data_IF_581931906682
#
_entry.id   IF_581931906682
#
_cell.length_a   1.000
_cell.length_b   1.000
_cell.length_c   1.000
_cell.angle_alpha   90.00
_cell.angle_beta   90.00
_cell.angle_gamma   90.00
#
_symmetry.space_group_name_H-M   'P 1'
#
loop_
_entity.id
_entity.type
_entity.pdbx_description
1 polymer ?
#
# COMPACT_ATOMS: atom_id res chain seq x y z
N UNK A 1 -62.23 -27.96 -7.08
CA UNK A 1 -62.10 -27.12 -8.58
C UNK A 1 -61.51 -25.62 -7.96
N UNK A 2 -60.79 -25.48 -7.95
CA UNK A 2 -59.94 -24.33 -8.21
C UNK A 2 -58.05 -24.03 -8.85
N UNK A 3 -58.33 -24.08 -10.04
CA UNK A 3 -57.10 -23.42 -10.76
C UNK A 3 -56.23 -22.28 -10.71
N UNK A 4 -54.75 -21.82 -10.48
CA UNK A 4 -53.99 -21.14 -10.82
C UNK A 4 -52.85 -21.43 -11.56
N UNK A 5 -52.66 -21.53 -12.99
CA UNK A 5 -52.26 -20.40 -13.76
C UNK A 5 -50.60 -20.43 -13.37
N UNK A 6 -50.10 -20.92 -14.36
CA UNK A 6 -49.11 -20.48 -15.34
C UNK A 6 -48.51 -19.26 -14.95
N UNK A 7 -47.33 -18.82 -14.79
CA UNK A 7 -46.26 -18.92 -15.30
C UNK A 7 -45.64 -18.16 -16.59
N UNK A 8 -44.62 -17.41 -16.31
CA UNK A 8 -43.64 -16.59 -17.26
C UNK A 8 -42.29 -16.15 -16.30
N UNK A 9 -41.51 -16.65 -15.92
CA UNK A 9 -40.29 -15.78 -15.71
C UNK A 9 -39.93 -14.94 -17.19
N UNK A 10 -39.68 -13.87 -16.42
CA UNK A 10 -38.71 -12.96 -17.37
C UNK A 10 -38.08 -12.32 -16.71
N UNK A 11 -36.62 -13.50 -17.10
CA UNK A 11 -35.87 -12.71 -16.65
C UNK A 11 -34.84 -11.79 -17.57
N UNK A 12 -34.85 -10.45 -17.40
CA UNK A 12 -34.31 -9.00 -18.40
C UNK A 12 -32.93 -9.25 -17.68
N UNK A 13 -32.33 -9.38 -18.19
CA UNK A 13 -30.63 -9.33 -17.87
C UNK A 13 -30.13 -8.44 -18.51
N UNK A 14 -30.05 -6.97 -17.50
CA UNK A 14 -29.90 -5.61 -18.21
C UNK A 14 -28.19 -5.56 -18.45
N UNK A 15 -27.84 -5.73 -19.62
CA UNK A 15 -26.08 -5.76 -19.82
C UNK A 15 -25.76 -4.86 -19.11
N UNK A 16 -24.89 -4.26 -18.52
CA UNK A 16 -24.20 -3.34 -17.64
C UNK A 16 -22.98 -3.00 -18.31
N UNK A 17 -22.79 -2.13 -19.46
CA UNK A 17 -21.76 -1.45 -20.03
C UNK A 17 -20.62 -1.18 -19.24
N UNK A 18 -19.90 -2.05 -18.94
CA UNK A 18 -18.66 -1.67 -18.32
C UNK A 18 -17.80 -0.56 -18.80
N UNK A 19 -17.93 0.51 -19.18
CA UNK A 19 -17.06 1.72 -19.63
C UNK A 19 -15.66 1.13 -18.85
N UNK A 20 -14.98 -0.08 -19.15
CA UNK A 20 -13.52 0.26 -18.79
C UNK A 20 -12.22 0.93 -19.07
N UNK A 21 -12.37 2.17 -17.79
CA UNK A 21 -11.81 3.20 -18.37
C UNK A 21 -9.82 2.64 -18.13
N UNK A 22 -9.69 2.84 -19.37
CA UNK A 22 -8.31 2.50 -19.59
C UNK A 22 -7.24 3.79 -18.66
N UNK A 23 -7.13 3.52 -17.27
CA UNK A 23 -5.97 3.94 -16.69
C UNK A 23 -4.82 3.88 -17.34
N UNK A 24 -4.15 4.82 -17.72
CA UNK A 24 -2.41 4.79 -17.95
C UNK A 24 -1.60 4.45 -16.86
N UNK A 25 -0.48 3.54 -17.42
CA UNK A 25 0.43 2.82 -16.64
C UNK A 25 0.83 4.05 -15.26
N UNK A 26 0.33 5.11 -15.07
CA UNK A 26 1.02 5.63 -14.39
C UNK A 26 -0.75 6.00 -12.84
N UNK A 27 -1.41 4.80 -12.60
CA UNK A 27 -2.59 5.18 -12.06
C UNK A 27 -1.81 5.35 -10.00
N UNK A 28 -1.28 6.55 -9.73
CA UNK A 28 -1.47 6.74 -8.57
C UNK A 28 -2.49 6.90 -7.38
N UNK A 29 -3.60 6.51 -8.05
CA UNK A 29 -4.87 6.54 -7.04
C UNK A 29 -4.48 5.61 -5.84
N UNK A 30 -4.84 6.47 -4.61
CA UNK A 30 -4.28 5.68 -3.61
C UNK A 30 -5.26 4.99 -3.12
N UNK A 31 -5.11 3.43 -2.46
CA UNK A 31 -5.98 2.93 -2.18
C UNK A 31 -5.72 3.23 -0.58
N UNK A 32 -6.83 3.44 -0.15
CA UNK A 32 -7.12 3.99 1.41
C UNK A 32 -7.15 2.68 2.73
N UNK A 33 -6.90 2.45 3.48
CA UNK A 33 -7.23 1.62 4.68
C UNK A 33 -7.27 2.19 5.94
N UNK A 34 -7.79 1.59 6.57
CA UNK A 34 -8.12 1.99 8.11
C UNK A 34 -8.66 0.77 8.93
N UNK A 35 -7.98 0.49 9.94
CA UNK A 35 -8.30 -0.67 10.98
C UNK A 35 -8.36 -1.90 10.58
N UNK A 36 -7.47 -2.51 9.97
CA UNK A 36 -7.53 -3.59 8.82
C UNK A 36 -6.50 -3.98 8.92
N UNK A 37 -6.51 -5.55 8.49
CA UNK A 37 -5.29 -6.37 7.77
C UNK A 37 -5.65 -6.68 6.87
N UNK A 38 -5.04 -6.37 5.57
CA UNK A 38 -4.64 -6.90 4.30
C UNK A 38 -3.54 -7.12 3.73
N UNK A 39 -3.19 -7.88 2.37
CA UNK A 39 -2.51 -7.68 1.37
C UNK A 39 -2.78 -6.79 0.10
N UNK A 40 -2.18 -6.14 0.09
CA UNK A 40 -2.68 -5.10 -0.83
C UNK A 40 -1.80 -5.67 -2.65
N UNK A 41 -2.35 -5.90 -3.32
CA UNK A 41 -1.17 -6.21 -4.59
C UNK A 41 -1.12 -5.01 -5.65
N UNK A 42 -0.26 -4.23 -5.62
CA UNK A 42 -0.07 -3.22 -6.17
C UNK A 42 -0.31 -3.16 -8.36
N UNK A 43 -0.12 -4.49 -8.43
CA UNK A 43 -0.19 -4.72 -9.76
C UNK A 43 -1.65 -5.35 -10.16
N UNK A 44 -2.39 -5.34 -9.40
CA UNK A 44 -3.76 -5.38 -9.41
C UNK A 44 -5.00 -4.22 -8.89
N UNK A 45 -4.16 -3.68 -8.02
CA UNK A 45 -5.70 -3.02 -6.61
C UNK A 45 -5.16 -1.40 -7.26
N UNK A 46 -4.09 -1.00 -7.72
CA UNK A 46 -3.52 0.07 -7.83
C UNK A 46 -2.08 0.17 -7.39
N UNK A 47 -1.33 1.16 -7.40
CA UNK A 47 0.18 1.46 -6.93
C UNK A 47 0.56 2.22 -5.50
N UNK A 48 -0.38 2.81 -5.89
CA UNK A 48 -0.34 4.07 -4.60
C UNK A 48 -1.20 3.30 -3.14
N UNK A 49 -1.13 3.48 -2.11
CA UNK A 49 -1.38 2.96 -1.21
C UNK A 49 -1.55 4.46 0.16
N UNK A 50 -2.52 4.28 0.89
CA UNK A 50 -2.79 5.41 2.35
C UNK A 50 -2.86 4.76 3.62
N UNK A 51 -2.39 5.26 4.11
CA UNK A 51 -2.96 4.00 5.77
C UNK A 51 -3.09 5.53 6.47
N UNK A 52 -4.33 4.85 7.08
CA UNK A 52 -4.75 5.94 8.11
C UNK A 52 -4.50 5.48 9.70
N UNK A 53 -5.24 5.04 10.47
CA UNK A 53 -4.89 4.31 12.02
C UNK A 53 -4.24 2.63 12.02
N UNK A 54 -4.24 2.08 12.68
CA UNK A 54 -3.94 0.27 12.72
C UNK A 54 -4.07 -0.75 12.40
N UNK A 55 -3.78 -0.05 10.70
CA UNK A 55 -3.27 -0.96 9.78
C UNK A 55 -2.33 -1.75 9.62
N UNK A 56 -2.59 -3.19 9.61
CA UNK A 56 -1.53 -4.16 9.22
C UNK A 56 -1.00 -4.74 7.78
N UNK A 57 -0.59 -4.24 7.05
CA UNK A 57 -0.42 -4.50 5.64
C UNK A 57 0.83 -5.00 5.02
N UNK A 58 0.63 -6.44 4.25
CA UNK A 58 1.89 -6.41 3.37
C UNK A 58 1.58 -6.13 1.97
N UNK A 59 2.61 -5.61 1.81
CA UNK A 59 2.58 -5.23 0.12
C UNK A 59 3.19 -5.94 -0.93
N UNK A 60 1.90 -6.18 -1.51
CA UNK A 60 3.35 -7.35 -2.63
C UNK A 60 2.84 -6.71 -4.44
N UNK A 61 3.69 -6.66 -4.98
CA UNK A 61 4.23 -6.60 -6.44
C UNK A 61 4.41 -4.98 -6.70
N UNK A 62 4.38 -4.07 -7.39
CA UNK A 62 5.08 -3.33 -7.76
C UNK A 62 5.07 -1.84 -7.58
N UNK A 63 4.49 -1.80 -5.94
CA UNK A 63 4.13 -0.59 -4.89
C UNK A 63 5.00 0.92 -5.26
N UNK A 64 4.14 1.89 -5.65
CA UNK A 64 4.59 3.03 -6.06
C UNK A 64 5.19 4.16 -5.15
N UNK A 65 4.06 4.27 -4.56
CA UNK A 65 3.61 5.37 -3.29
C UNK A 65 3.05 4.97 -2.03
N UNK A 66 3.61 4.65 -1.26
CA UNK A 66 3.27 4.65 0.29
C UNK A 66 2.89 5.91 1.33
N UNK A 67 1.70 5.89 1.97
CA UNK A 67 1.72 7.29 2.60
C UNK A 67 0.84 6.66 3.71
N UNK A 68 1.71 7.37 4.85
CA UNK A 68 1.34 6.98 6.41
C UNK A 68 0.92 8.14 7.15
N UNK A 69 -0.29 8.48 7.34
CA UNK A 69 -0.69 9.66 7.52
C UNK A 69 -1.08 9.41 9.29
N UNK A 70 -2.04 8.03 9.42
CA UNK A 70 -2.41 7.74 11.15
C UNK A 70 -1.24 7.17 12.02
N UNK A 71 -1.69 6.11 13.35
CA UNK A 71 -1.42 6.14 13.72
C UNK A 71 -0.83 4.39 14.43
N UNK A 72 0.16 3.86 14.90
CA UNK A 72 -0.05 2.02 15.00
C UNK A 72 -0.33 1.42 14.01
N UNK A 73 0.49 1.84 12.54
CA UNK A 73 0.51 0.92 10.98
C UNK A 73 1.74 -0.02 11.40
N UNK A 74 1.71 -0.72 11.09
CA UNK A 74 2.22 -2.08 10.49
C UNK A 74 2.38 -2.52 8.78
N UNK A 75 3.76 -2.16 8.47
CA UNK A 75 4.09 -2.53 7.18
C UNK A 75 4.75 -3.35 6.67
N UNK A 76 4.80 -4.31 6.14
CA UNK A 76 5.72 -5.00 5.03
C UNK A 76 5.97 -4.87 3.65
N UNK A 77 7.08 -5.06 2.73
CA UNK A 77 7.22 -5.28 1.79
C UNK A 77 7.64 -4.64 0.52
N UNK A 78 7.69 -3.99 -0.08
CA UNK A 78 8.44 -3.34 -1.23
C UNK A 78 7.67 -2.28 -1.59
N UNK A 79 8.03 -1.26 -1.54
CA UNK A 79 7.71 0.20 -1.90
C UNK A 79 9.14 1.31 -2.71
N UNK A 80 8.55 1.61 -3.89
CA UNK A 80 9.19 2.86 -4.09
C UNK A 80 9.74 4.16 -3.30
N UNK A 81 8.96 4.75 -2.59
CA UNK A 81 8.59 5.94 -1.68
C UNK A 81 7.96 5.84 -0.73
N UNK A 82 7.89 5.65 0.85
CA UNK A 82 7.15 5.85 2.15
C UNK A 82 7.25 7.60 2.26
N UNK A 83 6.25 7.69 2.76
CA UNK A 83 5.66 9.16 2.87
C UNK A 83 5.49 8.75 4.62
N UNK A 84 5.72 9.59 5.86
CA UNK A 84 5.11 9.09 6.95
C UNK A 84 4.79 10.41 7.75
N UNK A 85 3.97 10.65 7.85
CA UNK A 85 3.12 11.71 8.84
C UNK A 85 3.00 11.69 9.88
N UNK A 86 2.36 10.36 10.14
CA UNK A 86 1.67 10.21 11.44
C UNK A 86 2.43 9.58 12.35
N UNK A 87 2.64 9.15 13.70
CA UNK A 87 3.21 8.44 14.28
C UNK A 87 2.79 7.08 14.98
N UNK A 88 4.13 6.57 16.08
CA UNK A 88 4.47 5.20 16.21
C UNK A 88 3.80 3.94 15.18
N UNK A 89 4.50 4.15 13.94
CA UNK A 89 4.31 3.35 13.06
C UNK A 89 5.23 2.45 12.91
N UNK A 90 5.30 1.08 12.44
CA UNK A 90 6.24 0.16 11.68
C UNK A 90 6.51 -0.06 10.76
N UNK A 91 7.28 0.48 9.55
CA UNK A 91 8.08 -0.19 8.37
C UNK A 91 9.08 -0.96 8.76
N UNK A 92 8.72 -2.08 7.83
CA UNK A 92 9.82 -3.15 7.71
C UNK A 92 9.92 -3.28 5.73
N UNK A 93 10.53 -2.30 5.27
CA UNK A 93 10.53 -2.40 3.78
C UNK A 93 11.58 -3.19 3.34
N UNK A 94 11.87 -4.29 2.16
CA UNK A 94 13.08 -4.55 1.69
C UNK A 94 13.75 -3.60 0.91
N UNK A 95 12.87 -3.17 -0.11
CA UNK A 95 13.14 -2.32 -1.71
C UNK A 95 12.77 -0.96 -0.98
N UNK A 96 13.76 0.35 -1.33
CA UNK A 96 13.00 2.00 -0.97
C UNK A 96 13.80 2.59 -1.58
N UNK A 97 13.34 3.56 -2.13
CA UNK A 97 14.32 4.21 -2.98
C UNK A 97 14.33 5.66 -1.98
N UNK A 98 12.94 6.51 -1.47
CA UNK A 98 12.75 7.75 -1.12
C UNK A 98 12.28 7.08 0.54
N UNK A 99 12.94 7.43 1.34
CA UNK A 99 12.14 7.77 2.90
C UNK A 99 12.29 8.70 3.56
N UNK A 100 10.70 9.33 3.32
CA UNK A 100 10.45 10.71 3.99
C UNK A 100 9.15 10.72 5.83
N UNK A 101 10.53 11.01 6.86
CA UNK A 101 9.51 10.62 8.08
C UNK A 101 9.44 12.50 8.87
N UNK A 102 8.28 13.20 8.95
CA UNK A 102 7.58 14.42 9.02
C UNK A 102 7.09 13.79 10.68
N UNK A 103 6.71 12.69 10.82
CA UNK A 103 5.75 12.24 12.16
C UNK A 103 7.00 11.71 13.24
N UNK A 104 6.67 11.43 14.66
CA UNK A 104 7.47 11.22 15.66
C UNK A 104 6.96 10.12 15.83
N UNK A 105 8.07 9.17 16.82
CA UNK A 105 8.04 7.43 17.36
C UNK A 105 7.75 6.71 16.09
N UNK A 106 8.09 6.83 15.18
CA UNK A 106 8.39 5.61 13.92
C UNK A 106 9.92 5.10 14.03
N UNK A 107 9.20 3.54 13.64
CA UNK A 107 10.11 2.47 13.23
C UNK A 107 10.14 2.23 12.22
N UNK A 108 11.31 2.31 10.93
CA UNK A 108 11.40 2.29 9.61
C UNK A 108 12.99 1.43 9.42
N UNK A 109 12.50 0.42 8.91
CA UNK A 109 13.53 -0.77 8.89
C UNK A 109 14.25 -0.97 7.06
N UNK A 110 14.95 -0.88 6.39
CA UNK A 110 14.96 -1.76 5.04
C UNK A 110 16.35 -1.76 4.76
N UNK A 111 16.32 -2.94 3.76
CA UNK A 111 17.46 -3.36 3.07
C UNK A 111 18.09 -2.98 2.38
N UNK A 112 17.44 -1.55 1.05
CA UNK A 112 18.13 -0.86 0.28
C UNK A 112 17.14 -0.51 -1.11
N UNK A 113 17.87 -0.22 -1.69
CA UNK A 113 17.49 0.22 -3.14
C UNK A 113 16.77 -0.42 -4.35
N UNK A 114 15.63 -0.43 -5.12
CA UNK A 114 15.86 -0.98 -6.21
C UNK A 114 17.21 -0.83 -7.14
N UNK A 115 17.61 0.29 -7.15
CA UNK A 115 18.82 0.37 -8.05
C UNK A 115 20.14 0.39 -7.34
N UNK A 116 20.97 -0.77 -7.10
CA UNK A 116 22.17 -1.49 -6.61
C UNK A 116 22.97 -0.21 -6.33
N UNK A 117 23.04 1.00 -7.78
CA UNK A 117 24.18 2.25 -7.80
C UNK A 117 23.45 3.21 -7.11
N UNK A 118 22.01 3.05 -6.67
CA UNK A 118 21.49 4.37 -5.76
C UNK A 118 21.00 4.06 -4.02
N UNK A 119 22.05 4.63 -3.70
CA UNK A 119 21.39 4.67 -2.12
C UNK A 119 19.61 5.17 -2.15
N UNK A 120 19.33 4.66 -0.84
CA UNK A 120 17.95 4.82 -0.12
C UNK A 120 18.28 6.71 -0.13
N UNK A 121 17.35 7.25 -0.44
CA UNK A 121 17.21 9.19 0.44
C UNK A 121 16.37 8.87 1.38
N UNK A 122 17.15 9.38 3.31
CA UNK A 122 16.31 9.47 3.55
C UNK A 122 16.07 10.86 4.47
N UNK A 123 14.77 11.18 4.65
CA UNK A 123 14.97 12.48 5.51
C UNK A 123 14.03 12.19 6.58
N UNK A 124 14.59 12.62 7.99
CA UNK A 124 13.73 12.77 9.29
C UNK A 124 13.64 13.98 9.91
N UNK A 125 12.59 14.79 9.95
CA UNK A 125 12.34 15.81 10.65
C UNK A 125 11.71 15.74 12.09
N UNK A 126 10.85 14.78 12.29
CA UNK A 126 10.43 14.44 13.28
C UNK A 126 11.05 13.64 14.87
N UNK A 127 10.57 13.92 15.79
CA UNK A 127 10.82 13.19 16.95
C UNK A 127 10.97 11.58 17.31
N UNK A 128 12.32 11.36 17.60
CA UNK A 128 12.50 9.70 17.94
C UNK A 128 12.19 8.70 17.03
N UNK A 129 12.17 9.45 15.83
CA UNK A 129 12.52 8.25 14.92
C UNK A 129 13.55 7.38 14.67
N UNK A 130 13.46 5.91 14.48
CA UNK A 130 14.04 5.28 14.18
C UNK A 130 14.43 4.78 12.56
N UNK A 131 15.67 4.93 12.13
CA UNK A 131 15.37 5.07 10.76
C UNK A 131 16.92 3.75 10.64
N UNK A 132 16.87 2.60 10.08
CA UNK A 132 18.25 1.63 10.18
C UNK A 132 17.66 0.84 8.83
N UNK A 133 19.24 0.56 7.92
CA UNK A 133 19.68 -0.08 7.01
C UNK A 133 19.42 -1.58 7.86
N UNK A 134 18.96 -2.72 7.01
CA UNK A 134 19.32 -3.51 7.53
C UNK A 134 20.56 -4.19 6.81
N UNK A 135 21.55 -4.80 7.40
CA UNK A 135 22.93 -5.13 6.82
C UNK A 135 22.49 -6.31 5.81
N UNK A 136 23.42 -5.88 4.80
CA UNK A 136 23.10 -6.32 3.13
C UNK A 136 23.45 -7.35 3.20
N UNK A 137 22.59 -8.48 2.75
CA UNK A 137 23.00 -10.40 2.90
C UNK A 137 24.55 -10.05 2.07
N UNK A 138 25.56 -10.46 3.36
CA UNK A 138 26.95 -11.08 2.63
C UNK A 138 27.01 -11.97 1.96
N UNK A 139 27.16 -11.26 0.42
CA UNK A 139 27.57 -12.05 -0.47
C UNK A 139 28.59 -13.42 -0.37
N UNK A 140 28.44 -14.25 -0.08
CA UNK A 140 29.00 -15.63 0.10
C UNK A 140 29.74 -15.93 -1.42
#
# INVERSE_FOLDING_TARGET
>A
MRKLARGTIVFVLALATSTSALAGPDDETGVSYDDKTVTHDCDKQGRGVNLNNKVTITLVGRCTNLIIAGTKNKVTGDVRRVGISGGSNIVDVQNVETIIVTGNDNKVTFKGSFHPAKQTSVSSSGKRNTIASAPAPKRK
#
